data_IF_373190404948
#
_entry.id   IF_373190404948
#
_cell.length_a   1.000
_cell.length_b   1.000
_cell.length_c   1.000
_cell.angle_alpha   90.00
_cell.angle_beta   90.00
_cell.angle_gamma   90.00
#
_symmetry.space_group_name_H-M   'P 1'
#
loop_
_entity.id
_entity.type
_entity.pdbx_description
1 polymer ?
#
# COMPACT_ATOMS: atom_id res chain seq x y z
N UNK A 1 10.40 -5.83 -24.79
CA UNK A 1 10.72 -5.18 -23.68
C UNK A 1 10.01 -5.80 -22.43
N UNK A 2 9.82 -6.41 -21.75
CA UNK A 2 9.18 -6.78 -20.36
C UNK A 2 9.48 -5.95 -18.83
N UNK A 3 9.11 -5.12 -18.67
CA UNK A 3 9.57 -3.61 -17.88
C UNK A 3 8.46 -4.24 -16.34
N UNK A 4 9.50 -5.20 -15.83
CA UNK A 4 9.02 -5.92 -14.48
C UNK A 4 9.13 -4.82 -13.75
N UNK A 5 8.06 -3.95 -13.04
CA UNK A 5 7.92 -3.20 -12.36
C UNK A 5 8.50 -3.98 -10.94
N UNK A 6 9.43 -3.72 -10.46
CA UNK A 6 9.47 -3.98 -9.44
C UNK A 6 9.58 -3.15 -7.76
N UNK A 7 8.26 -3.25 -7.53
CA UNK A 7 7.28 -2.55 -6.44
C UNK A 7 7.75 -3.00 -5.32
N UNK A 8 8.91 -2.20 -4.69
CA UNK A 8 9.82 -3.35 -3.58
C UNK A 8 9.26 -2.62 -1.95
N UNK A 9 7.82 -1.72 -2.17
CA UNK A 9 7.31 -2.04 -1.45
C UNK A 9 6.03 -2.05 -0.25
N UNK A 10 5.68 -1.96 0.45
CA UNK A 10 4.57 -2.92 1.17
C UNK A 10 3.20 -2.58 0.34
N UNK A 11 2.72 -3.59 -0.12
CA UNK A 11 1.46 -3.44 -0.50
C UNK A 11 0.19 -2.71 0.38
N UNK A 12 0.13 -2.84 1.32
CA UNK A 12 -0.64 -2.62 2.44
C UNK A 12 -0.16 -2.41 4.11
N UNK A 13 -1.06 -1.38 4.74
CA UNK A 13 -0.42 -0.82 6.45
C UNK A 13 -1.12 -1.63 6.96
N UNK A 14 -0.90 -2.50 7.76
CA UNK A 14 -1.99 -3.22 8.91
C UNK A 14 -2.40 -1.84 9.81
N UNK A 15 -3.71 -1.89 10.07
CA UNK A 15 -4.18 -1.35 10.97
C UNK A 15 -4.85 -2.13 12.58
N UNK A 16 -4.80 -1.44 13.47
CA UNK A 16 -5.40 -1.57 15.23
C UNK A 16 -6.74 -2.46 15.06
N UNK A 17 -6.77 -4.02 14.90
CA UNK A 17 -8.03 -4.95 14.72
C UNK A 17 -8.14 -4.89 13.78
N UNK A 18 -6.92 -5.66 13.24
CA UNK A 18 -7.38 -6.83 11.82
C UNK A 18 -7.53 -6.09 10.27
N UNK A 19 -8.06 -4.86 10.35
CA UNK A 19 -8.27 -4.10 8.98
C UNK A 19 -6.93 -3.40 8.50
N UNK A 20 -6.89 -3.24 7.38
CA UNK A 20 -5.41 -2.95 6.22
C UNK A 20 -5.87 -2.01 5.83
N UNK A 21 -4.84 -0.66 5.55
CA UNK A 21 -4.96 -0.04 3.93
C UNK A 21 -3.91 -0.18 3.28
N UNK A 22 -4.62 -0.75 1.78
CA UNK A 22 -4.12 -1.44 0.36
C UNK A 22 -3.54 0.20 0.04
N UNK A 23 -2.43 0.08 -1.40
CA UNK A 23 -2.15 0.99 -2.04
C UNK A 23 -3.13 0.24 -3.32
N UNK A 24 -3.62 1.76 -3.69
CA UNK A 24 -4.45 2.02 -4.74
C UNK A 24 -3.58 2.25 -6.80
N UNK A 25 -3.79 1.43 -7.78
CA UNK A 25 -3.49 1.82 -8.61
C UNK A 25 -3.94 3.14 -8.80
N UNK A 26 -3.08 4.23 -9.86
CA UNK A 26 -4.00 5.44 -10.23
C UNK A 26 -5.04 5.46 -10.74
N UNK A 27 -5.12 4.34 -11.44
CA UNK A 27 -6.86 4.16 -12.00
C UNK A 27 -8.10 4.22 -11.14
N UNK A 28 -7.41 3.22 -9.81
CA UNK A 28 -8.88 3.41 -8.76
C UNK A 28 -8.41 4.59 -7.70
N UNK A 29 -7.52 5.18 -7.86
CA UNK A 29 -7.89 6.64 -7.03
C UNK A 29 -8.73 7.17 -8.49
N UNK A 30 -8.19 7.59 -9.76
CA UNK A 30 -9.14 8.51 -10.39
C UNK A 30 -10.80 7.96 -10.27
N UNK A 31 -10.64 6.67 -10.10
CA UNK A 31 -12.19 6.04 -10.37
C UNK A 31 -13.12 6.70 -8.64
N UNK A 32 -12.41 6.37 -7.79
CA UNK A 32 -12.44 6.98 -6.24
C UNK A 32 -13.01 8.41 -6.42
N UNK A 33 -11.94 9.56 -6.91
CA UNK A 33 -12.62 10.68 -7.10
C UNK A 33 -13.64 10.79 -8.12
N UNK A 34 -13.94 10.39 -9.19
CA UNK A 34 -14.95 10.48 -10.05
C UNK A 34 -16.53 10.16 -8.96
N UNK A 35 -16.42 8.95 -8.38
CA UNK A 35 -17.63 8.34 -7.39
C UNK A 35 -17.98 9.54 -5.88
N UNK A 36 -16.94 9.67 -5.86
CA UNK A 36 -16.82 11.18 -4.80
C UNK A 36 -17.35 12.20 -4.91
N UNK A 37 -17.07 12.77 -6.69
CA UNK A 37 -17.68 13.89 -7.11
C UNK A 37 -18.98 13.33 -7.49
N UNK A 38 -19.56 12.14 -7.77
CA UNK A 38 -20.85 11.93 -8.03
C UNK A 38 -22.00 12.22 -7.08
N UNK A 39 -20.86 11.77 -5.67
CA UNK A 39 -21.75 11.83 -4.03
C UNK A 39 -21.68 12.89 -3.39
N UNK A 40 -20.79 13.90 -3.85
CA UNK A 40 -20.72 15.26 -3.20
C UNK A 40 -22.22 16.08 -4.02
N UNK A 41 -23.13 16.57 -3.17
CA UNK A 41 -24.23 17.82 -3.50
C UNK A 41 -23.67 18.95 -2.97
N UNK A 42 -22.46 19.11 -2.65
CA UNK A 42 -22.09 20.94 -3.01
C UNK A 42 -20.17 20.65 -2.75
N UNK A 43 -19.68 21.87 -3.12
CA UNK A 43 -18.77 21.97 -3.06
C UNK A 43 -17.93 21.69 -1.88
N UNK A 44 -18.72 22.14 -0.53
CA UNK A 44 -18.00 21.71 0.59
C UNK A 44 -17.98 20.30 0.95
N UNK A 45 -18.94 19.40 0.52
CA UNK A 45 -18.76 18.37 0.55
C UNK A 45 -17.80 17.33 -0.03
N UNK A 46 -16.90 18.15 -1.17
CA UNK A 46 -16.62 17.32 -2.33
C UNK A 46 -15.42 16.77 -1.57
N UNK A 47 -14.49 17.04 -0.52
CA UNK A 47 -13.14 16.54 -0.10
C UNK A 47 -13.70 15.50 0.80
N UNK A 48 -14.91 15.32 1.45
CA UNK A 48 -15.33 14.46 2.51
C UNK A 48 -15.51 12.96 1.26
N UNK A 49 -16.09 13.23 0.46
CA UNK A 49 -17.00 12.49 -0.31
C UNK A 49 -15.74 11.60 -1.39
N UNK A 50 -14.80 11.99 -1.73
CA UNK A 50 -13.57 11.38 -2.22
C UNK A 50 -12.66 11.11 -1.23
N UNK A 51 -13.17 11.21 -0.02
CA UNK A 51 -12.19 10.70 0.69
C UNK A 51 -12.53 9.17 1.10
N UNK A 52 -14.06 9.57 1.43
CA UNK A 52 -15.17 8.19 1.70
C UNK A 52 -14.97 7.06 0.46
N UNK A 53 -14.87 7.48 -0.50
CA UNK A 53 -14.82 6.16 -2.07
C UNK A 53 -13.64 6.02 -1.76
N UNK A 54 -12.61 6.72 -1.76
CA UNK A 54 -10.96 6.07 -1.68
C UNK A 54 -11.27 5.10 -0.42
N UNK A 55 -11.76 5.35 0.61
CA UNK A 55 -11.47 4.32 1.71
C UNK A 55 -12.21 3.46 1.49
N UNK A 56 -13.36 3.10 0.64
CA UNK A 56 -14.70 2.12 0.24
C UNK A 56 -13.15 1.02 -0.60
N UNK A 57 -12.34 1.43 -0.90
CA UNK A 57 -11.53 0.76 -2.16
C UNK A 57 -10.01 0.55 -1.18
N UNK A 58 -10.14 0.95 -0.91
CA UNK A 58 -8.70 1.03 0.15
C UNK A 58 -8.64 0.19 1.05
N UNK A 59 -9.76 0.27 1.81
CA UNK A 59 -10.02 -0.33 3.41
C UNK A 59 -10.63 -1.53 3.36
N UNK A 60 -9.46 -2.59 3.56
CA UNK A 60 -9.91 -4.20 3.97
C UNK A 60 -9.87 -4.89 4.87
N UNK A 61 -11.09 -5.44 5.52
CA UNK A 61 -10.79 -6.39 6.71
C UNK A 61 -10.00 -7.83 6.08
N UNK A 62 -10.65 -9.04 6.77
CA UNK A 62 -9.53 -10.61 6.32
C UNK A 62 -10.74 -11.08 5.05
N UNK A 63 -11.07 -10.94 4.43
CA UNK A 63 -12.07 -11.42 3.67
C UNK A 63 -11.79 -10.38 2.16
N UNK A 64 -11.53 -8.88 2.26
CA UNK A 64 -11.43 -8.09 0.85
C UNK A 64 -12.14 -6.85 1.79
N UNK A 65 -12.26 -5.83 0.82
CA UNK A 65 -13.01 -4.65 1.12
C UNK A 65 -13.97 -4.46 1.92
N UNK A 66 -14.18 -3.74 3.10
CA UNK A 66 -15.00 -3.72 4.23
C UNK A 66 -16.10 -2.64 3.59
N UNK A 67 -16.42 -2.13 3.01
CA UNK A 67 -17.25 -1.20 2.49
C UNK A 67 -17.54 -1.46 0.72
N UNK A 68 -18.57 -1.49 -0.01
CA UNK A 68 -19.14 -1.43 -1.18
C UNK A 68 -18.89 -0.07 -2.04
N UNK A 69 -18.66 0.98 -1.62
CA UNK A 69 -19.26 2.33 -2.26
C UNK A 69 -18.32 3.13 -0.77
N UNK A 70 -18.27 4.65 -1.08
CA UNK A 70 -17.94 5.57 -0.43
C UNK A 70 -19.52 5.55 0.15
N UNK A 71 -20.50 5.68 -0.32
CA UNK A 71 -21.85 6.32 0.58
C UNK A 71 -21.78 5.59 1.77
N UNK A 72 -21.53 3.77 1.50
CA UNK A 72 -21.50 3.22 3.02
C UNK A 72 -20.28 3.44 3.58
N UNK A 73 -19.23 4.12 3.23
CA UNK A 73 -18.39 5.02 4.50
C UNK A 73 -18.76 6.03 5.02
N UNK A 74 -19.55 6.86 4.36
CA UNK A 74 -20.56 8.07 5.31
C UNK A 74 -21.37 7.40 5.99
N UNK A 75 -22.03 6.09 5.62
CA UNK A 75 -23.21 5.85 6.85
C UNK A 75 -22.68 5.32 8.02
N UNK A 76 -21.46 5.12 7.78
CA UNK A 76 -20.78 3.94 8.56
C UNK A 76 -19.38 4.67 9.66
N UNK A 77 -18.95 5.62 9.03
CA UNK A 77 -17.92 5.96 9.80
C UNK A 77 -18.27 7.99 9.78
N UNK A 78 -17.53 8.07 11.16
CA UNK A 78 -17.80 9.73 11.19
C UNK A 78 -16.52 10.64 10.34
N UNK A 79 -17.50 11.78 9.78
CA UNK A 79 -15.98 12.46 9.16
C UNK A 79 -14.66 12.41 9.90
N UNK A 80 -14.48 12.73 11.16
CA UNK A 80 -13.34 12.69 12.12
C UNK A 80 -12.46 11.32 11.69
N UNK A 81 -12.94 10.09 11.39
CA UNK A 81 -12.37 8.70 11.00
C UNK A 81 -12.23 9.05 9.82
N UNK A 82 -12.96 9.31 8.91
CA UNK A 82 -12.41 9.37 7.14
C UNK A 82 -11.18 9.99 7.27
N UNK A 83 -11.33 11.56 7.56
CA UNK A 83 -10.64 12.19 7.74
C UNK A 83 -8.85 11.49 8.22
N UNK A 84 -8.96 11.08 9.26
CA UNK A 84 -7.89 10.04 10.47
C UNK A 84 -7.42 8.89 9.08
N UNK A 85 -8.07 8.76 8.50
CA UNK A 85 -7.61 7.35 7.92
C UNK A 85 -7.14 7.79 6.75
N UNK A 86 -8.20 9.16 5.81
CA UNK A 86 -7.56 9.07 4.61
C UNK A 86 -5.65 9.76 4.62
N UNK A 87 -5.58 10.54 5.67
CA UNK A 87 -4.75 11.06 5.91
C UNK A 87 -3.41 9.96 6.14
N UNK A 88 -3.74 8.85 7.09
CA UNK A 88 -2.78 7.57 7.32
C UNK A 88 -2.46 7.21 5.92
N UNK A 89 -3.73 7.10 5.19
CA UNK A 89 -3.36 6.68 3.71
C UNK A 89 -2.57 7.08 2.67
N UNK A 90 -2.93 8.55 2.58
CA UNK A 90 -2.04 9.29 2.11
C UNK A 90 -0.84 9.65 2.09
N UNK A 91 -0.36 9.75 3.49
CA UNK A 91 1.52 9.64 3.97
C UNK A 91 1.54 8.08 3.72
N UNK A 92 1.11 7.13 3.65
CA UNK A 92 1.20 5.91 3.41
C UNK A 92 1.17 5.83 2.01
N UNK A 93 0.91 6.33 1.25
CA UNK A 93 1.13 6.25 -0.39
C UNK A 93 2.04 7.34 -1.16
N UNK A 94 2.71 8.02 -0.13
CA UNK A 94 3.83 9.24 -0.44
C UNK A 94 5.14 8.01 0.02
N UNK A 95 5.05 7.84 1.27
CA UNK A 95 6.05 6.44 1.63
C UNK A 95 6.50 5.40 0.80
N UNK A 96 5.46 5.15 -0.01
CA UNK A 96 5.53 3.88 -0.65
C UNK A 96 5.72 4.31 -2.18
N UNK A 97 5.09 5.13 -2.46
CA UNK A 97 5.52 5.64 -4.19
C UNK A 97 6.03 7.29 -4.03
N UNK A 98 7.03 7.56 -3.74
CA UNK A 98 8.11 8.70 -4.07
C UNK A 98 7.80 9.18 -5.68
N UNK A 99 7.76 10.45 -5.09
CA UNK A 99 7.47 11.41 -6.89
C UNK A 99 8.56 11.67 -7.72
N UNK A 100 8.81 11.96 -8.77
CA UNK A 100 9.88 11.77 -9.32
C UNK A 100 10.92 13.32 -8.92
N UNK A 101 10.12 14.33 -8.27
CA UNK A 101 10.80 15.52 -7.89
C UNK A 101 11.75 14.41 -6.27
N UNK A 102 11.73 13.69 -5.91
CA UNK A 102 12.34 13.00 -4.66
C UNK A 102 13.56 13.20 -4.98
N UNK A 103 14.77 14.14 -4.98
CA UNK A 103 16.25 14.16 -5.24
C UNK A 103 16.60 12.78 -4.67
N UNK A 104 17.68 12.70 -4.92
CA UNK A 104 18.41 11.17 -5.16
C UNK A 104 18.41 10.44 -4.13
N UNK A 105 18.89 11.42 -2.77
CA UNK A 105 19.28 10.70 -1.67
C UNK A 105 18.00 10.38 -0.99
N UNK A 106 17.05 11.32 -1.30
CA UNK A 106 15.52 10.49 -0.65
C UNK A 106 15.53 8.89 -1.28
N UNK A 107 15.64 8.86 -2.94
CA UNK A 107 15.62 7.81 -3.25
C UNK A 107 16.58 6.41 -2.80
N UNK A 108 17.14 6.78 -2.42
CA UNK A 108 18.97 6.24 -2.21
C UNK A 108 18.39 5.61 -0.73
N UNK A 109 17.88 6.23 0.39
CA UNK A 109 17.16 5.79 1.85
C UNK A 109 16.34 5.11 1.33
N UNK A 110 15.45 5.58 0.41
CA UNK A 110 13.96 4.72 0.22
C UNK A 110 14.42 3.35 -0.21
N UNK A 111 15.54 2.77 -0.69
CA UNK A 111 16.12 1.78 -1.51
C UNK A 111 16.86 0.90 -0.22
N UNK A 112 17.44 1.77 0.38
CA UNK A 112 17.91 1.08 1.47
C UNK A 112 16.70 0.46 2.70
N UNK A 113 15.72 1.48 3.07
CA UNK A 113 14.42 0.82 3.76
C UNK A 113 13.78 -0.56 3.23
N UNK A 114 13.55 0.12 2.15
CA UNK A 114 12.56 -1.29 1.25
C UNK A 114 13.56 -2.84 1.44
N UNK A 115 15.00 -2.16 0.86
CA UNK A 115 16.08 -3.53 0.95
C UNK A 115 16.52 -4.19 2.31
N UNK A 116 16.24 -3.61 3.35
CA UNK A 116 16.57 -3.84 4.64
C UNK A 116 14.76 -4.76 4.99
N UNK A 117 13.52 -3.98 4.41
CA UNK A 117 12.23 -4.32 4.92
C UNK A 117 12.32 -5.82 4.02
N UNK A 118 13.15 -5.89 3.17
CA UNK A 118 12.74 -7.08 2.30
C UNK A 118 13.91 -8.20 2.32
N UNK A 119 14.99 -7.93 3.20
CA UNK A 119 15.56 -8.58 3.87
C UNK A 119 14.74 -9.65 4.49
N UNK A 120 14.33 -8.48 5.84
CA UNK A 120 13.52 -8.90 6.66
C UNK A 120 12.69 -10.04 6.48
N UNK A 121 11.41 -9.60 5.66
CA UNK A 121 10.92 -10.77 5.15
C UNK A 121 11.15 -11.79 4.69
N UNK A 122 12.30 -12.17 4.21
CA UNK A 122 12.86 -13.35 4.04
C UNK A 122 13.55 -13.91 5.05
N UNK A 123 13.56 -13.43 6.16
CA UNK A 123 14.38 -14.36 7.32
C UNK A 123 13.31 -15.41 8.04
N UNK A 124 12.19 -15.49 7.44
CA UNK A 124 11.08 -16.13 7.85
C UNK A 124 11.16 -17.44 7.05
N UNK A 125 11.55 -17.44 6.01
CA UNK A 125 11.24 -18.94 5.00
C UNK A 125 12.65 -19.45 4.60
N UNK A 126 13.64 -19.48 5.27
CA UNK A 126 14.65 -20.28 5.28
C UNK A 126 15.16 -20.98 6.19
N UNK A 127 14.37 -21.52 7.01
CA UNK A 127 14.31 -22.63 7.68
C UNK A 127 14.06 -24.13 7.21
N UNK A 128 14.70 -24.39 6.50
CA UNK A 128 14.89 -25.67 5.59
C UNK A 128 16.52 -25.86 5.42
N UNK A 129 17.06 -26.70 6.40
CA UNK A 129 18.89 -26.60 5.27
C UNK A 129 18.77 -27.26 4.12
N UNK A 130 18.93 -26.07 3.47
CA UNK A 130 19.49 -26.61 2.07
C UNK A 130 20.67 -27.56 2.16
N UNK A 131 20.54 -28.76 2.08
CA UNK A 131 21.45 -29.74 2.03
C UNK A 131 23.24 -29.21 1.65
N UNK A 132 24.19 -29.51 2.44
CA UNK A 132 25.67 -29.00 2.21
C UNK A 132 25.84 -29.24 1.24
N UNK A 133 25.80 -28.34 -0.14
CA UNK A 133 26.87 -28.19 -1.36
C UNK A 133 28.28 -29.37 -1.14
N UNK A 134 28.53 -30.98 -1.23
CA UNK A 134 29.43 -30.60 -0.96
C UNK A 134 31.03 -30.50 -1.33
N UNK A 135 31.83 -30.59 -0.46
CA UNK A 135 33.42 -29.58 -1.34
C UNK A 135 33.99 -30.72 -2.33
N UNK A 136 33.53 -29.76 -3.53
CA UNK A 136 34.93 -30.43 -4.82
C UNK A 136 36.38 -30.22 -4.28
N UNK A 137 36.14 -31.32 -3.74
CA UNK A 137 37.64 -31.83 -3.84
C UNK A 137 38.26 -32.00 -5.53
N UNK A 138 39.14 -31.84 -5.93
CA UNK A 138 40.40 -31.54 -6.70
C UNK A 138 40.88 -32.89 -6.75
N UNK A 139 41.02 -34.07 -8.20
CA UNK A 139 41.88 -35.11 -8.04
C UNK A 139 42.79 -34.53 -9.43
N UNK A 140 43.20 -34.29 -9.07
CA UNK A 140 45.03 -34.14 -9.92
C UNK A 140 44.91 -35.90 -10.60
N UNK A 141 44.98 -36.03 -11.62
CA UNK A 141 45.52 -37.71 -12.65
C UNK A 141 45.92 -37.45 -13.57
#
# INVERSE_FOLDING_TARGET
MSWTVLSAGAQALMLTGGRQLRLLSAREVLEARREGDLLAQSRGETALCRNAALLARALEGAHGPLFADGGAVLDALTPREIGTLSKIWSDFDREENPGPDCGEEAVQQLKKVWSTRRRNGCAGACSAPSACCPPRNGHAG
#
